data_IF_730432770093
#
_entry.id   IF_730432770093
#
_cell.length_a   1.000
_cell.length_b   1.000
_cell.length_c   1.000
_cell.angle_alpha   90.00
_cell.angle_beta   90.00
_cell.angle_gamma   90.00
#
_symmetry.space_group_name_H-M   'P 1'
#
loop_
_entity.id
_entity.type
_entity.pdbx_description
1 polymer ?
#
# COMPACT_ATOMS: atom_id res chain seq x y z
N UNK A 1 -22.57 16.09 -21.96
CA UNK A 1 -22.16 14.97 -22.33
C UNK A 1 -20.93 14.86 -22.16
N UNK A 2 -20.31 14.04 -21.19
CA UNK A 2 -18.78 13.71 -20.30
C UNK A 2 -17.84 13.40 -21.41
N UNK A 3 -16.89 14.32 -21.89
CA UNK A 3 -15.80 13.63 -22.36
C UNK A 3 -14.79 12.94 -21.08
N UNK A 4 -15.18 11.39 -20.87
CA UNK A 4 -13.87 10.74 -20.51
C UNK A 4 -13.46 10.31 -21.47
N UNK A 5 -12.26 10.97 -22.18
CA UNK A 5 -11.50 10.43 -23.05
C UNK A 5 -10.56 9.90 -22.34
N UNK A 6 -10.31 8.38 -22.58
CA UNK A 6 -9.51 7.11 -21.86
C UNK A 6 -8.03 8.21 -21.75
N UNK A 7 -7.48 8.52 -20.73
CA UNK A 7 -6.48 9.08 -21.10
C UNK A 7 -5.28 7.35 -20.76
N UNK A 8 -5.23 6.98 -22.19
CA UNK A 8 -4.40 6.17 -22.88
C UNK A 8 -2.93 6.43 -21.58
N UNK A 9 -2.48 5.80 -20.52
CA UNK A 9 -1.81 5.91 -19.70
C UNK A 9 -0.81 5.88 -20.34
N UNK A 10 -0.24 7.17 -20.91
CA UNK A 10 1.00 7.02 -21.72
C UNK A 10 1.98 7.59 -20.63
N UNK A 11 3.31 6.36 -20.84
CA UNK A 11 4.31 5.87 -19.80
C UNK A 11 5.11 6.88 -19.84
N UNK A 12 5.27 7.88 -18.19
CA UNK A 12 5.93 8.89 -18.05
C UNK A 12 7.43 8.32 -17.68
N UNK A 13 8.59 9.04 -17.56
CA UNK A 13 9.61 8.69 -17.13
C UNK A 13 9.57 8.23 -15.72
N UNK A 14 9.54 9.22 -14.76
CA UNK A 14 8.65 9.01 -13.81
C UNK A 14 8.08 7.97 -12.67
N UNK A 15 7.04 7.13 -14.15
CA UNK A 15 6.53 5.93 -13.81
C UNK A 15 7.45 4.76 -14.04
N UNK A 16 8.07 4.89 -15.25
CA UNK A 16 9.08 4.21 -15.26
C UNK A 16 10.03 3.46 -14.37
N UNK A 17 10.78 4.82 -13.47
CA UNK A 17 11.99 4.68 -12.46
C UNK A 17 10.68 4.24 -11.05
N UNK A 18 9.50 4.48 -11.13
CA UNK A 18 8.87 4.17 -10.00
C UNK A 18 8.59 2.26 -9.78
N UNK A 19 8.42 1.95 -11.72
CA UNK A 19 8.29 0.46 -11.93
C UNK A 19 9.59 -0.23 -11.55
N UNK A 20 10.88 0.16 -11.72
CA UNK A 20 12.34 -0.47 -11.14
C UNK A 20 12.26 -0.36 -10.04
N UNK A 21 11.83 0.54 -9.04
CA UNK A 21 12.02 0.72 -7.43
C UNK A 21 10.62 -0.65 -7.40
N UNK A 22 9.88 -0.61 -7.64
CA UNK A 22 8.89 -1.63 -7.22
C UNK A 22 8.94 -2.95 -7.44
N UNK A 23 9.46 -3.30 -8.39
CA UNK A 23 10.71 -4.40 -8.74
C UNK A 23 11.59 -4.45 -8.25
N UNK A 24 13.05 -3.75 -7.52
CA UNK A 24 13.60 -3.59 -6.44
C UNK A 24 12.99 -4.31 -5.20
N UNK A 25 11.89 -3.03 -4.81
CA UNK A 25 11.18 -3.69 -3.28
C UNK A 25 10.32 -5.16 -3.15
N UNK A 26 10.04 -5.53 -4.73
CA UNK A 26 9.53 -6.84 -4.58
C UNK A 26 10.75 -7.84 -4.72
N UNK A 27 10.47 -8.93 -3.08
CA UNK A 27 11.36 -10.20 -3.16
C UNK A 27 11.48 -10.83 -4.12
N UNK A 28 12.39 -11.18 -5.43
CA UNK A 28 12.52 -11.99 -6.41
C UNK A 28 13.54 -12.45 -6.57
N UNK A 29 13.52 -13.88 -5.86
CA UNK A 29 14.70 -14.61 -5.65
C UNK A 29 15.83 -14.91 -6.12
N UNK A 30 15.85 -14.24 -7.90
CA UNK A 30 16.68 -14.11 -8.83
C UNK A 30 16.98 -12.93 -9.12
N UNK A 31 16.96 -11.51 -8.83
CA UNK A 31 17.58 -10.15 -9.61
C UNK A 31 18.70 -9.76 -9.52
N UNK A 32 19.81 -10.09 -9.81
CA UNK A 32 21.09 -9.68 -10.05
C UNK A 32 21.18 -8.46 -10.64
N UNK A 33 20.70 -7.99 -11.88
CA UNK A 33 20.40 -6.90 -12.30
C UNK A 33 18.88 -6.44 -12.91
N UNK A 34 18.09 -5.48 -12.01
CA UNK A 34 17.20 -4.93 -12.22
C UNK A 34 17.36 -3.99 -13.56
N UNK A 35 16.71 -4.54 -14.51
CA UNK A 35 16.45 -4.34 -15.66
C UNK A 35 15.42 -4.06 -16.58
N UNK A 36 15.04 -2.81 -17.28
CA UNK A 36 13.54 -2.79 -17.73
C UNK A 36 13.52 -2.41 -19.16
N UNK A 37 13.10 -2.59 -20.27
CA UNK A 37 12.94 -2.56 -21.20
C UNK A 37 11.87 -1.06 -21.73
N UNK A 38 12.41 -0.14 -22.30
CA UNK A 38 11.51 0.68 -22.52
C UNK A 38 10.54 0.33 -23.59
N UNK A 39 9.06 0.77 -23.90
CA UNK A 39 8.33 0.57 -25.10
C UNK A 39 7.62 2.17 -24.96
N UNK A 40 8.45 2.39 -26.32
CA UNK A 40 8.33 3.88 -26.71
C UNK A 40 6.52 4.06 -27.46
N UNK A 41 5.91 2.89 -27.81
CA UNK A 41 4.59 2.68 -28.32
C UNK A 41 3.81 3.49 -26.73
N UNK A 42 4.40 3.10 -25.95
CA UNK A 42 3.27 3.54 -24.38
C UNK A 42 4.03 4.96 -24.02
N UNK A 43 5.01 5.52 -24.67
CA UNK A 43 5.14 6.49 -24.76
C UNK A 43 4.56 7.51 -25.81
N UNK A 44 4.06 8.81 -25.29
CA UNK A 44 2.87 10.05 -25.96
C UNK A 44 3.71 9.97 -27.02
N UNK A 45 2.83 11.50 -27.40
CA UNK A 45 3.37 12.17 -28.51
C UNK A 45 4.94 12.97 -28.72
N UNK A 46 5.63 13.54 -29.09
CA UNK A 46 6.69 13.92 -29.30
C UNK A 46 7.37 15.27 -28.00
N UNK A 47 6.63 15.76 -27.50
CA UNK A 47 6.79 16.12 -25.94
C UNK A 47 6.60 15.52 -24.99
N UNK A 48 6.06 14.44 -24.91
CA UNK A 48 5.99 13.10 -23.85
C UNK A 48 7.29 12.26 -23.98
N UNK A 49 7.80 12.52 -24.88
CA UNK A 49 9.14 11.92 -25.29
C UNK A 49 10.43 12.08 -25.19
N UNK A 50 10.11 13.96 -25.13
CA UNK A 50 11.38 14.84 -24.39
C UNK A 50 11.51 14.87 -23.20
N UNK A 51 9.89 15.19 -22.66
CA UNK A 51 10.18 15.19 -21.16
C UNK A 51 10.53 13.21 -20.77
N UNK A 52 10.15 12.50 -20.97
CA UNK A 52 10.55 11.09 -21.08
C UNK A 52 11.87 10.89 -20.91
N UNK A 53 12.66 11.09 -21.80
CA UNK A 53 14.09 11.57 -22.05
C UNK A 53 15.05 12.38 -21.32
N UNK A 54 14.19 13.73 -20.82
CA UNK A 54 15.08 14.34 -20.05
C UNK A 54 14.79 13.86 -18.34
N UNK A 55 13.92 13.20 -17.60
CA UNK A 55 13.88 12.55 -16.56
C UNK A 55 14.76 11.40 -16.52
N UNK A 56 14.74 10.84 -17.16
CA UNK A 56 15.47 9.34 -17.44
C UNK A 56 17.07 9.97 -17.38
N UNK A 57 17.73 10.92 -17.77
CA UNK A 57 18.96 11.42 -18.11
C UNK A 57 19.41 12.16 -16.67
N UNK A 58 18.59 12.56 -16.36
CA UNK A 58 18.47 13.01 -14.95
C UNK A 58 18.92 12.74 -13.60
N UNK A 59 17.84 10.85 -13.98
CA UNK A 59 18.09 9.85 -13.38
C UNK A 59 19.63 9.24 -13.33
N UNK A 60 19.75 8.86 -14.97
CA UNK A 60 21.32 8.72 -14.71
C UNK A 60 22.74 9.91 -14.37
N UNK A 61 22.09 11.19 -14.84
CA UNK A 61 23.06 12.00 -14.02
C UNK A 61 22.93 11.81 -12.37
N UNK A 62 22.10 11.70 -11.74
CA UNK A 62 21.95 11.58 -9.89
C UNK A 62 22.79 10.14 -10.07
N UNK A 63 23.04 9.39 -10.84
CA UNK A 63 23.56 8.01 -10.33
C UNK A 63 22.73 6.65 -10.10
N UNK A 64 21.53 7.16 -10.18
CA UNK A 64 20.40 6.01 -9.55
C UNK A 64 20.52 5.06 -11.17
N UNK A 65 20.15 5.60 -11.85
CA UNK A 65 20.48 4.21 -13.38
C UNK A 65 20.87 4.29 -14.33
N UNK A 66 21.38 3.58 -15.18
CA UNK A 66 22.17 3.08 -16.30
C UNK A 66 21.08 3.52 -17.31
N UNK A 67 21.68 3.72 -18.71
CA UNK A 67 20.63 3.54 -19.55
C UNK A 67 21.26 3.03 -20.83
N UNK A 68 20.90 1.66 -21.36
CA UNK A 68 21.20 1.12 -22.19
C UNK A 68 20.54 1.61 -23.81
N UNK A 69 20.96 1.82 -24.88
CA UNK A 69 21.40 2.51 -26.02
C UNK A 69 20.51 1.45 -27.43
N UNK A 70 19.70 1.01 -27.87
CA UNK A 70 19.54 0.32 -28.92
C UNK A 70 20.71 0.70 -29.83
N UNK A 71 21.34 -0.75 -30.44
CA UNK A 71 21.89 -0.86 -31.08
C UNK A 71 21.54 -0.37 -32.36
N UNK A 72 20.53 -0.08 -32.74
CA UNK A 72 20.44 0.23 -33.95
C UNK A 72 19.08 1.47 -34.62
N UNK A 73 19.15 2.17 -33.01
CA UNK A 73 18.81 3.67 -32.56
C UNK A 73 19.66 4.69 -32.54
N UNK A 74 21.22 4.00 -33.26
CA UNK A 74 22.07 4.74 -33.18
C UNK A 74 21.33 6.28 -34.21
N UNK A 75 20.85 6.38 -34.74
CA UNK A 75 19.92 7.22 -35.71
C UNK A 75 18.79 8.08 -35.06
N UNK A 76 18.40 7.41 -33.71
CA UNK A 76 16.37 8.04 -33.33
C UNK A 76 17.10 8.39 -31.79
N UNK A 77 18.18 7.70 -30.89
CA UNK A 77 18.17 8.66 -29.78
C UNK A 77 17.27 7.10 -28.68
N UNK A 78 16.68 6.50 -29.32
CA UNK A 78 16.30 5.60 -28.59
C UNK A 78 16.76 4.60 -27.68
N UNK A 79 16.48 4.79 -26.42
CA UNK A 79 17.25 4.13 -24.94
C UNK A 79 16.53 2.65 -25.23
N UNK A 80 17.05 1.57 -25.19
CA UNK A 80 16.41 0.41 -25.46
C UNK A 80 15.95 -0.20 -23.77
N UNK A 81 17.18 -0.01 -22.87
CA UNK A 81 16.83 -0.66 -21.82
C UNK A 81 17.14 0.43 -20.28
N UNK A 82 16.67 0.71 -19.41
CA UNK A 82 17.12 0.91 -18.42
C UNK A 82 17.40 -0.05 -17.13
N UNK A 83 18.74 0.65 -16.50
CA UNK A 83 19.22 -0.80 -15.26
C UNK A 83 19.30 -0.08 -14.48
N UNK A 84 18.74 -0.31 -13.38
CA UNK A 84 18.79 0.04 -12.11
C UNK A 84 20.42 -0.49 -11.54
N UNK A 85 21.02 0.74 -11.29
CA UNK A 85 22.52 0.77 -10.45
C UNK A 85 22.86 1.12 -8.83
N UNK A 86 21.38 2.10 -8.69
CA UNK A 86 21.63 2.31 -7.23
C UNK A 86 20.47 3.11 -6.74
N UNK A 87 20.02 2.08 -5.91
CA UNK A 87 18.44 2.45 -5.18
C UNK A 87 18.41 3.65 -4.90
N UNK A 88 19.67 3.97 -3.74
CA UNK A 88 19.52 5.35 -2.62
C UNK A 88 19.58 6.53 -3.60
N UNK A 89 20.08 6.48 -4.51
CA UNK A 89 20.02 7.31 -5.31
C UNK A 89 18.88 8.00 -5.66
N UNK A 90 18.39 6.62 -6.54
CA UNK A 90 16.67 6.86 -7.17
C UNK A 90 15.89 6.78 -6.27
N UNK A 91 15.81 6.44 -4.53
CA UNK A 91 15.11 7.02 -3.89
C UNK A 91 14.98 8.55 -3.35
N UNK A 92 16.40 9.47 -3.11
CA UNK A 92 16.56 10.52 -3.05
C UNK A 92 16.01 11.42 -4.17
N UNK A 93 16.26 10.82 -5.65
CA UNK A 93 15.96 11.54 -6.78
C UNK A 93 14.33 11.75 -7.30
N UNK A 94 13.41 10.46 -6.49
CA UNK A 94 12.23 10.71 -6.79
C UNK A 94 11.65 10.82 -5.37
N UNK A 95 12.14 11.67 -4.46
CA UNK A 95 11.79 11.77 -3.21
C UNK A 95 10.84 10.83 -2.45
N UNK A 96 11.34 9.56 -2.43
CA UNK A 96 10.17 8.73 -2.12
C UNK A 96 11.28 7.43 -0.93
N UNK A 97 10.42 7.78 0.30
CA UNK A 97 10.97 6.88 1.09
C UNK A 97 10.79 5.22 0.49
N UNK A 98 11.79 3.91 1.34
CA UNK A 98 11.83 3.31 0.72
C UNK A 98 10.64 2.45 1.50
N UNK A 99 10.02 1.15 1.20
CA UNK A 99 9.22 0.43 1.51
C UNK A 99 9.83 -0.30 2.63
N UNK A 100 10.76 -0.54 3.05
CA UNK A 100 11.65 -1.14 4.37
C UNK A 100 11.49 -0.44 5.52
N UNK A 101 11.27 1.03 5.35
CA UNK A 101 11.49 2.09 6.09
C UNK A 101 10.07 2.60 6.65
N UNK A 102 9.32 2.56 5.90
CA UNK A 102 7.99 2.83 5.98
C UNK A 102 7.11 2.05 6.98
N UNK A 103 7.69 0.51 6.36
CA UNK A 103 7.37 -1.07 7.28
C UNK A 103 7.89 -1.09 8.41
N UNK A 104 9.35 -0.07 8.90
CA UNK A 104 9.79 -0.10 10.63
C UNK A 104 9.25 0.98 11.09
N UNK A 105 8.30 2.42 10.45
CA UNK A 105 7.99 2.93 10.99
C UNK A 105 6.51 2.59 11.14
N UNK A 106 5.82 1.93 10.29
CA UNK A 106 4.41 1.51 10.46
C UNK A 106 4.60 -0.09 12.00
N UNK A 107 5.35 -0.50 11.62
CA UNK A 107 5.48 -1.67 12.76
C UNK A 107 6.25 -1.06 14.35
N UNK A 108 6.82 0.06 14.50
CA UNK A 108 6.66 0.49 15.50
C UNK A 108 5.77 1.91 16.15
N UNK A 109 4.91 2.03 15.07
CA UNK A 109 3.45 3.09 15.69
C UNK A 109 2.95 1.28 15.76
N UNK A 110 2.66 0.66 15.41
CA UNK A 110 1.59 -0.64 16.12
C UNK A 110 2.29 -1.07 17.36
N UNK A 111 3.49 -1.24 17.88
CA UNK A 111 4.07 -1.42 18.77
C UNK A 111 3.38 -0.47 20.18
N UNK A 112 3.86 0.92 19.63
CA UNK A 112 2.95 1.76 20.88
C UNK A 112 1.47 2.13 20.67
N UNK A 113 0.59 1.90 20.19
CA UNK A 113 -0.95 1.88 19.88
C UNK A 113 -1.16 0.64 20.58
N UNK A 114 -1.03 -0.75 20.19
CA UNK A 114 -1.64 -1.72 20.66
C UNK A 114 -0.33 -2.87 21.44
N UNK A 115 0.43 -2.10 22.36
CA UNK A 115 1.26 -3.22 23.08
C UNK A 115 0.53 -4.12 23.87
N UNK A 116 -0.51 -4.22 24.61
CA UNK A 116 -1.05 -5.14 25.13
C UNK A 116 -2.00 -6.56 24.09
N UNK A 117 -2.28 -6.03 23.15
CA UNK A 117 -2.38 -7.25 21.68
C UNK A 117 -1.17 -8.14 21.32
N UNK A 118 0.38 -7.19 21.40
CA UNK A 118 1.15 -7.97 21.09
C UNK A 118 2.33 -8.57 21.86
N UNK A 119 1.13 -8.67 23.08
CA UNK A 119 1.81 -9.58 24.10
C UNK A 119 1.92 -11.03 23.80
N UNK A 120 -0.09 -11.21 23.06
CA UNK A 120 -0.33 -12.34 22.24
C UNK A 120 0.59 -13.05 21.43
N UNK A 121 1.36 -14.03 21.25
CA UNK A 121 2.37 -14.41 20.11
C UNK A 121 1.72 -14.64 18.70
N UNK A 122 0.16 -14.74 19.04
CA UNK A 122 -0.49 -15.38 18.04
C UNK A 122 -0.48 -13.67 17.08
N UNK A 123 -0.67 -12.68 17.49
CA UNK A 123 -1.66 -11.62 16.88
C UNK A 123 0.55 -10.76 17.19
N UNK A 124 1.41 -10.61 18.15
CA UNK A 124 3.22 -10.72 17.29
C UNK A 124 2.93 -11.68 16.38
N UNK A 125 2.64 -12.96 15.68
CA UNK A 125 3.23 -13.38 14.63
C UNK A 125 2.26 -12.60 13.31
N UNK A 126 1.10 -12.29 13.27
CA UNK A 126 0.16 -11.75 12.67
C UNK A 126 0.87 -10.02 11.94
N UNK A 127 1.46 -9.55 13.25
CA UNK A 127 2.33 -7.93 12.79
C UNK A 127 3.59 -8.43 12.15
N UNK A 128 4.47 -8.72 12.45
CA UNK A 128 5.69 -9.94 11.83
C UNK A 128 5.43 -10.25 10.23
N UNK A 129 4.39 -10.79 9.85
CA UNK A 129 3.86 -11.27 8.63
C UNK A 129 3.60 -9.93 7.80
N UNK A 130 2.42 -8.73 8.37
CA UNK A 130 2.29 -7.91 7.83
C UNK A 130 3.42 -6.41 7.36
N UNK A 131 4.40 -6.75 8.75
CA UNK A 131 5.30 -6.10 8.14
C UNK A 131 6.46 -6.50 6.86
N UNK A 132 6.79 -7.88 7.01
CA UNK A 132 7.49 -8.46 6.06
C UNK A 132 6.33 -8.41 4.78
N UNK A 133 5.47 -7.87 4.91
CA UNK A 133 3.96 -8.25 2.97
C UNK A 133 4.94 -6.37 3.37
N UNK A 134 4.75 -5.57 3.81
CA UNK A 134 5.02 -4.14 3.60
C UNK A 134 6.20 -3.73 3.34
N UNK A 135 7.31 -4.65 4.03
CA UNK A 135 8.68 -4.36 3.31
C UNK A 135 8.96 -4.71 2.17
N UNK A 136 7.97 -5.78 1.87
CA UNK A 136 8.24 -5.80 0.18
C UNK A 136 7.38 -5.63 -0.60
N UNK A 137 6.81 -4.29 -0.64
CA UNK A 137 5.69 -3.22 -1.10
C UNK A 137 4.37 -4.12 -1.80
N UNK A 138 4.24 -4.88 -0.77
CA UNK A 138 2.75 -5.68 -0.81
C UNK A 138 1.88 -5.08 0.55
N UNK A 139 0.55 -5.29 -0.11
CA UNK A 139 -0.26 -4.93 0.64
C UNK A 139 -0.87 -6.67 1.91
N UNK A 140 -1.07 -6.30 3.32
CA UNK A 140 -1.67 -7.45 4.14
C UNK A 140 -3.30 -7.08 4.02
N UNK A 141 -4.04 -8.61 3.87
CA UNK A 141 -5.05 -8.12 4.37
C UNK A 141 -5.55 -6.69 3.18
N UNK A 142 -5.41 -6.72 1.88
CA UNK A 142 -5.88 -5.55 1.30
C UNK A 142 -5.52 -4.07 2.44
N UNK A 143 -4.73 -4.55 3.27
CA UNK A 143 -4.17 -2.59 3.68
C UNK A 143 -3.30 -2.57 3.37
N UNK A 144 -2.72 -1.29 2.89
CA UNK A 144 -1.26 -0.75 2.72
C UNK A 144 -0.69 -0.20 4.16
N UNK A 145 0.34 -0.38 4.33
CA UNK A 145 1.34 0.22 5.49
C UNK A 145 1.03 2.12 5.92
N UNK A 146 0.39 3.10 4.97
CA UNK A 146 -0.34 3.91 5.26
C UNK A 146 -1.68 3.82 6.00
N UNK A 147 -2.19 2.39 6.33
CA UNK A 147 -3.70 2.36 6.65
C UNK A 147 -3.31 1.53 8.03
N UNK A 148 -2.71 2.19 9.05
CA UNK A 148 -2.09 1.49 10.45
C UNK A 148 -3.06 1.84 11.67
N UNK A 149 -3.58 2.72 11.52
CA UNK A 149 -4.79 2.90 12.54
C UNK A 149 -6.23 1.46 12.42
N UNK A 150 -6.03 1.48 11.31
CA UNK A 150 -7.57 0.59 10.31
C UNK A 150 -6.30 -0.75 11.21
N UNK A 151 -5.43 -1.51 10.79
CA UNK A 151 -5.20 -2.55 10.99
C UNK A 151 -4.72 -2.47 12.64
N UNK A 152 -4.61 -1.57 13.32
CA UNK A 152 -4.48 -1.40 14.66
C UNK A 152 -5.83 -1.42 15.48
N UNK A 153 -7.12 -1.20 15.16
CA UNK A 153 -8.54 -1.41 15.13
C UNK A 153 -8.65 -2.80 15.16
N UNK A 154 -8.28 -3.34 14.23
CA UNK A 154 -8.91 -4.99 13.60
C UNK A 154 -8.04 -5.75 14.51
N UNK A 155 -6.55 -5.50 14.99
CA UNK A 155 -6.25 -6.62 15.59
C UNK A 155 -6.84 -6.36 16.86
N UNK A 156 -7.13 -4.92 17.70
CA UNK A 156 -7.52 -4.97 19.29
C UNK A 156 -9.31 -5.89 18.83
N UNK A 157 -9.73 -5.46 17.24
CA UNK A 157 -11.32 -6.15 18.06
C UNK A 157 -11.42 -7.73 17.61
N UNK A 158 -9.84 -7.93 16.72
CA UNK A 158 -9.81 -9.58 17.04
C UNK A 158 -9.43 -10.21 18.31
N UNK A 159 -8.22 -9.41 18.50
CA UNK A 159 -7.63 -9.86 20.23
C UNK A 159 -8.77 -9.85 21.48
N UNK A 160 -9.71 -8.80 21.17
CA UNK A 160 -11.07 -8.87 22.06
C UNK A 160 -12.28 -9.91 21.97
N UNK A 161 -12.22 -9.99 20.87
CA UNK A 161 -13.14 -11.41 20.42
C UNK A 161 -12.52 -12.56 21.05
N UNK A 162 -11.40 -12.79 21.06
CA UNK A 162 -10.90 -14.16 21.15
C UNK A 162 -10.76 -14.35 22.63
N UNK A 163 -10.54 -13.42 23.39
CA UNK A 163 -10.26 -12.89 24.94
C UNK A 163 -11.75 -12.86 25.59
N UNK A 164 -12.90 -12.26 24.66
CA UNK A 164 -14.04 -12.64 25.27
C UNK A 164 -14.83 -14.36 25.06
N UNK A 165 -14.27 -14.79 24.01
CA UNK A 165 -14.79 -16.24 24.07
C UNK A 165 -14.32 -17.26 24.90
N UNK A 166 -13.28 -16.67 25.56
CA UNK A 166 -12.70 -17.44 26.74
C UNK A 166 -13.34 -16.72 28.74
N UNK A 167 -14.22 -16.10 28.41
CA UNK A 167 -14.98 -15.40 29.36
C UNK A 167 -16.47 -15.68 28.89
N UNK A 168 -17.45 -16.45 29.34
CA UNK A 168 -18.77 -16.47 29.63
C UNK A 168 -19.28 -15.52 29.45
N UNK A 169 -19.35 -14.56 28.29
CA UNK A 169 -19.89 -13.03 28.53
C UNK A 169 -21.11 -13.12 27.11
N UNK A 170 -22.36 -13.40 28.42
CA UNK A 170 -23.55 -12.65 27.25
C UNK A 170 -23.17 -11.93 26.67
N UNK A 171 -23.60 -12.15 24.95
CA UNK A 171 -23.49 -11.05 24.11
C UNK A 171 -24.82 -10.07 24.42
N UNK A 172 -25.72 -10.14 25.12
CA UNK A 172 -26.31 -9.21 25.59
C UNK A 172 -25.60 -7.75 26.37
N UNK A 173 -25.08 -7.94 26.80
CA UNK A 173 -24.16 -6.85 27.77
C UNK A 173 -22.66 -6.32 27.05
N UNK A 174 -22.20 -6.75 25.58
CA UNK A 174 -21.15 -6.26 24.68
C UNK A 174 -21.77 -5.12 23.71
N UNK A 175 -23.20 -5.05 23.72
CA UNK A 175 -23.82 -4.16 22.93
C UNK A 175 -24.00 -3.28 23.45
N UNK A 176 -24.26 -2.91 24.79
CA UNK A 176 -24.83 -1.69 25.80
C UNK A 176 -23.17 -1.02 25.92
N UNK A 177 -22.17 -1.70 25.91
CA UNK A 177 -21.06 -0.97 26.62
C UNK A 177 -20.42 0.08 25.13
N UNK A 178 -20.60 -0.82 24.03
CA UNK A 178 -19.70 -0.32 22.64
C UNK A 178 -20.77 1.00 21.91
N UNK A 179 -21.97 0.79 22.53
CA UNK A 179 -22.91 1.84 21.80
C UNK A 179 -23.58 2.52 23.08
N UNK A 180 -22.91 3.28 23.73
CA UNK A 180 -22.86 4.59 24.57
C UNK A 180 -22.94 6.21 24.14
N UNK A 181 -23.45 6.30 22.79
CA UNK A 181 -23.93 7.71 22.95
C UNK A 181 -25.40 7.77 21.81
N UNK A 182 -26.00 8.72 22.18
CA UNK A 182 -27.20 9.58 21.95
C UNK A 182 -28.27 9.50 20.95
N UNK A 183 -29.40 9.08 21.20
CA UNK A 183 -30.62 9.81 20.90
C UNK A 183 -31.77 9.18 21.61
N UNK A 184 -32.43 9.80 22.62
CA UNK A 184 -33.63 9.68 23.37
C UNK A 184 -34.68 10.51 22.93
N UNK A 185 -35.57 10.09 22.67
CA UNK A 185 -37.05 10.43 22.02
C UNK A 185 -38.22 9.13 21.57
N UNK A 186 -39.04 9.20 21.36
CA UNK A 186 -39.72 9.38 22.74
C UNK A 186 -41.03 8.24 22.59
N UNK A 187 -41.75 7.76 23.50
CA UNK A 187 -42.63 6.98 23.70
C UNK A 187 -43.94 7.40 23.92
N UNK A 188 -44.80 6.97 22.61
CA UNK A 188 -46.11 7.53 22.73
C UNK A 188 -47.67 6.27 22.75
N UNK A 189 -47.85 5.42 23.71
CA UNK A 189 -49.07 4.22 23.36
C UNK A 189 -50.28 4.54 22.84
N UNK A 190 -50.98 3.81 21.77
CA UNK A 190 -52.49 3.19 21.46
C UNK A 190 -52.82 2.18 21.25
N UNK A 191 -53.33 0.76 21.86
CA UNK A 191 -54.36 0.75 21.61
C UNK A 191 -54.27 -0.74 20.93
N UNK A 192 -54.33 -2.46 21.37
CA UNK A 192 -55.36 -2.58 21.04
C UNK A 192 -54.78 -3.99 19.88
N UNK A 193 -54.61 -4.84 20.32
CA UNK A 193 -56.17 -6.32 20.00
C UNK A 193 -55.06 -7.65 20.48
N UNK A 194 -55.88 -8.26 21.54
CA UNK A 194 -56.07 -9.51 21.35
C UNK A 194 -55.47 -10.44 20.95
N UNK A 195 -54.41 -11.53 21.99
CA UNK A 195 -54.75 -13.00 21.86
C UNK A 195 -55.11 -13.41 23.03
N UNK A 196 -55.56 -14.45 23.14
CA UNK A 196 -56.36 -15.47 24.25
C UNK A 196 -56.23 -16.73 23.86
N UNK A 197 -56.67 -18.02 24.53
CA UNK A 197 -56.55 -19.35 24.43
C UNK A 197 -55.35 -19.67 25.15
N UNK A 198 -55.19 -20.88 25.73
CA UNK A 198 -56.19 -21.24 27.38
C UNK A 198 -55.58 -21.45 28.59
#
# INVERSE_FOLDING_TARGET
MNAKMQQSSCLTGEELLNLLLDRFETPSLRARDITQAIDYTRVGGPAAQDEFHRVLHDAERAGGIVLERARLGRFTGEFARARLVDADKLYRFLVRSPAGEIADVASWRIGETIPDVLEDPSFAEVEREATAAWKGNKSYLALPPTQIDTFSKVMQLAHAIVHLTGRDVDHRTFSRRTVKDSNPCVLSPTSSTTCRVS
#
